data_IF_680120930440
#
_entry.id   IF_680120930440
#
_cell.length_a   1.000
_cell.length_b   1.000
_cell.length_c   1.000
_cell.angle_alpha   90.00
_cell.angle_beta   90.00
_cell.angle_gamma   90.00
#
_symmetry.space_group_name_H-M   'P 1'
#
loop_
_entity.id
_entity.type
_entity.pdbx_description
1 polymer ?
#
# COMPACT_ATOMS: atom_id res chain seq x y z
N UNK A 1 8.91 -19.05 -21.79
CA UNK A 1 7.41 -18.00 -21.04
C UNK A 1 7.01 -18.63 -19.79
N UNK A 2 8.12 -17.16 -18.98
CA UNK A 2 7.76 -17.67 -17.36
C UNK A 2 6.06 -17.22 -16.73
N UNK A 3 5.20 -18.72 -16.75
CA UNK A 3 4.07 -17.84 -16.24
C UNK A 3 4.01 -17.95 -15.03
N UNK A 4 3.72 -16.73 -14.40
CA UNK A 4 3.65 -16.31 -12.97
C UNK A 4 2.24 -16.65 -12.64
N UNK A 5 2.38 -17.66 -11.65
CA UNK A 5 1.05 -18.10 -11.03
C UNK A 5 0.19 -16.82 -10.05
N UNK A 6 -0.73 -16.77 -9.93
CA UNK A 6 -1.78 -16.59 -8.94
C UNK A 6 -1.34 -15.38 -7.74
N UNK A 7 -0.72 -16.90 -7.13
CA UNK A 7 0.41 -17.05 -6.35
C UNK A 7 1.73 -15.80 -6.18
N UNK A 8 1.92 -16.02 -6.89
CA UNK A 8 3.36 -14.91 -6.91
C UNK A 8 2.93 -13.56 -7.19
N UNK A 9 1.65 -13.07 -7.68
CA UNK A 9 1.01 -11.50 -7.88
C UNK A 9 0.40 -12.13 -6.74
N UNK A 10 -0.11 -11.91 -5.77
CA UNK A 10 -0.08 -12.08 -4.35
C UNK A 10 0.82 -11.56 -3.71
N UNK A 11 1.95 -12.37 -3.73
CA UNK A 11 3.27 -12.27 -3.04
C UNK A 11 3.33 -10.84 -3.40
N UNK A 12 3.30 -10.66 -4.60
CA UNK A 12 3.64 -9.20 -4.89
C UNK A 12 3.31 -8.06 -4.68
N UNK A 13 1.57 -8.15 -5.02
CA UNK A 13 0.41 -7.03 -3.87
C UNK A 13 0.93 -7.18 -2.65
N UNK A 14 1.13 -8.15 -1.82
CA UNK A 14 1.99 -7.39 -0.44
C UNK A 14 3.41 -7.13 -0.01
N UNK A 15 4.09 -6.99 -1.39
CA UNK A 15 5.77 -6.55 -1.61
C UNK A 15 6.27 -7.81 -0.50
N UNK A 16 5.75 -9.43 -0.40
CA UNK A 16 6.73 -10.19 0.35
C UNK A 16 7.31 -10.95 -1.30
N UNK A 17 7.85 -10.37 -2.12
CA UNK A 17 8.84 -11.12 -3.42
C UNK A 17 10.34 -10.07 -2.88
N UNK A 18 11.15 -11.56 -3.35
CA UNK A 18 12.14 -10.71 -4.01
C UNK A 18 12.54 -10.04 -4.87
N UNK A 19 13.42 -8.93 -4.87
CA UNK A 19 13.98 -7.93 -6.15
C UNK A 19 13.78 -8.20 -6.98
N UNK A 20 14.41 -9.51 -7.33
CA UNK A 20 14.57 -10.42 -8.92
C UNK A 20 13.19 -10.43 -9.30
N UNK A 21 12.42 -11.25 -8.63
CA UNK A 21 11.16 -11.46 -9.15
C UNK A 21 9.87 -10.26 -9.02
N UNK A 22 9.85 -9.73 -8.27
CA UNK A 22 9.43 -8.39 -8.44
C UNK A 22 9.40 -7.86 -9.68
N UNK A 23 10.72 -7.37 -10.36
CA UNK A 23 11.47 -7.13 -11.16
C UNK A 23 11.18 -7.92 -12.66
N UNK A 24 10.34 -8.82 -12.72
CA UNK A 24 10.14 -10.25 -13.35
C UNK A 24 8.77 -9.68 -13.67
N UNK A 25 8.26 -9.64 -12.73
CA UNK A 25 6.39 -9.82 -12.44
C UNK A 25 6.43 -8.19 -13.06
N UNK A 26 6.79 -7.45 -13.17
CA UNK A 26 6.65 -5.88 -13.14
C UNK A 26 6.78 -6.08 -14.61
N UNK A 27 8.07 -6.75 -15.39
CA UNK A 27 8.23 -6.79 -16.48
C UNK A 27 7.01 -7.39 -17.64
N UNK A 28 6.67 -8.44 -16.68
CA UNK A 28 5.55 -9.18 -17.50
C UNK A 28 4.27 -8.51 -17.07
N UNK A 29 3.85 -7.56 -16.64
CA UNK A 29 2.22 -6.97 -16.82
C UNK A 29 2.35 -5.78 -17.46
N UNK A 30 3.79 -5.16 -17.52
CA UNK A 30 4.00 -4.63 -19.19
C UNK A 30 3.89 -5.03 -20.34
N UNK A 31 4.39 -6.48 -20.43
CA UNK A 31 4.02 -6.76 -21.42
C UNK A 31 2.51 -7.46 -22.12
N UNK A 32 2.05 -8.22 -20.66
CA UNK A 32 0.51 -9.31 -20.88
C UNK A 32 -0.37 -8.22 -20.15
N UNK A 33 -1.43 -7.45 -20.79
CA UNK A 33 -2.45 -6.89 -21.06
C UNK A 33 -3.26 -8.07 -20.18
N UNK A 34 -3.67 -9.33 -19.97
CA UNK A 34 -4.42 -10.16 -19.83
C UNK A 34 -3.91 -10.20 -18.04
N UNK A 35 -2.83 -10.56 -17.92
CA UNK A 35 -2.31 -10.47 -16.71
C UNK A 35 -2.03 -9.24 -15.89
N UNK A 36 -2.11 -8.06 -16.80
CA UNK A 36 -2.25 -6.79 -15.90
C UNK A 36 -4.09 -6.63 -15.40
N UNK A 37 -5.14 -7.17 -16.25
CA UNK A 37 -6.30 -6.85 -15.95
C UNK A 37 -6.67 -7.73 -14.80
N UNK A 38 -5.59 -9.01 -14.91
CA UNK A 38 -6.54 -9.74 -13.79
C UNK A 38 -5.58 -9.39 -12.29
N UNK A 39 -4.43 -8.64 -12.46
CA UNK A 39 -3.80 -8.08 -11.45
C UNK A 39 -4.08 -6.55 -11.06
N UNK A 40 -5.19 -6.13 -11.77
CA UNK A 40 -5.90 -5.27 -11.19
C UNK A 40 -7.10 -4.84 -10.60
N UNK A 41 -7.85 -6.41 -10.84
CA UNK A 41 -8.85 -6.87 -10.30
C UNK A 41 -8.53 -7.40 -8.85
N UNK A 42 -7.36 -7.68 -8.90
CA UNK A 42 -6.89 -8.30 -7.26
C UNK A 42 -6.46 -7.15 -6.54
N UNK A 43 -5.91 -6.28 -7.10
CA UNK A 43 -5.58 -4.71 -6.33
C UNK A 43 -7.13 -4.44 -5.74
N UNK A 44 -7.88 -4.44 -6.69
CA UNK A 44 -9.25 -3.95 -6.23
C UNK A 44 -10.32 -4.70 -5.43
N UNK A 45 -9.98 -6.30 -5.43
CA UNK A 45 -10.75 -6.78 -4.23
C UNK A 45 -9.90 -6.57 -3.13
N UNK A 46 -8.84 -6.22 -3.33
CA UNK A 46 -8.09 -5.86 -1.67
C UNK A 46 -8.54 -4.67 -1.23
N UNK A 47 -8.49 -3.64 -2.17
CA UNK A 47 -9.14 -1.98 -1.02
C UNK A 47 -10.58 -2.45 -1.09
N UNK A 48 -10.99 -3.30 -1.45
CA UNK A 48 -12.75 -3.45 -1.05
C UNK A 48 -12.67 -4.17 0.44
N UNK A 49 -11.48 -5.20 0.70
CA UNK A 49 -11.55 -5.60 1.86
C UNK A 49 -10.43 -4.99 3.10
N UNK A 50 -9.89 -4.08 2.75
CA UNK A 50 -9.16 -2.81 3.64
C UNK A 50 -10.80 -1.54 4.04
N UNK A 51 -11.40 -2.12 3.77
CA UNK A 51 -12.50 -0.94 4.22
C UNK A 51 -12.55 -1.08 5.27
N UNK A 52 -11.93 -1.75 6.11
CA UNK A 52 -12.09 -1.92 7.90
C UNK A 52 -11.96 -0.08 8.54
N UNK A 53 -12.47 0.51 8.85
CA UNK A 53 -12.44 1.78 9.20
C UNK A 53 -11.59 1.69 10.43
N UNK A 54 -10.17 1.33 10.56
CA UNK A 54 -9.29 1.97 11.77
C UNK A 54 -9.39 3.47 12.06
N UNK A 55 -10.66 3.65 12.73
CA UNK A 55 -10.47 4.90 13.51
C UNK A 55 -9.12 4.63 14.65
N UNK A 56 -8.35 5.77 14.31
CA UNK A 56 -7.33 6.24 15.98
C UNK A 56 -7.90 6.53 17.03
N UNK A 57 -7.83 5.90 18.20
CA UNK A 57 -8.17 6.19 19.82
C UNK A 57 -7.94 8.01 19.63
N UNK A 58 -9.37 8.92 19.98
CA UNK A 58 -9.51 9.76 20.49
C UNK A 58 -8.26 10.62 21.03
N UNK A 59 -7.60 9.66 22.24
CA UNK A 59 -6.29 10.17 22.54
C UNK A 59 -5.28 10.25 21.95
N UNK A 60 -5.14 9.89 20.77
CA UNK A 60 -3.68 9.47 19.63
C UNK A 60 -4.26 10.95 18.96
N UNK A 61 -5.02 11.55 18.55
CA UNK A 61 -5.48 12.47 17.35
C UNK A 61 -5.48 13.10 18.38
N UNK A 62 -5.34 13.87 19.88
CA UNK A 62 -5.70 14.59 20.73
C UNK A 62 -3.72 14.75 21.14
N UNK A 63 -3.26 14.17 21.27
CA UNK A 63 -1.64 14.10 21.87
C UNK A 63 -0.72 15.03 20.43
N UNK A 64 -1.59 14.14 18.87
CA UNK A 64 -0.79 15.03 17.73
C UNK A 64 -1.12 16.03 17.48
N UNK A 65 -2.06 16.52 18.16
CA UNK A 65 -3.08 18.17 17.83
C UNK A 65 -2.03 19.00 18.91
N UNK A 66 -2.09 18.54 20.10
CA UNK A 66 -1.09 19.15 21.17
C UNK A 66 0.17 19.27 20.72
N UNK A 67 0.88 18.56 20.12
CA UNK A 67 2.35 18.50 19.40
C UNK A 67 2.13 19.65 18.57
N UNK A 68 1.64 19.61 17.36
CA UNK A 68 1.47 20.44 16.68
C UNK A 68 1.19 21.92 17.60
N UNK A 69 0.15 21.86 18.16
CA UNK A 69 -0.10 23.53 18.71
C UNK A 69 1.06 23.56 19.67
N UNK A 70 1.51 23.31 20.38
CA UNK A 70 2.48 23.53 21.00
C UNK A 70 3.83 24.23 20.23
N UNK A 71 4.11 22.83 19.38
CA UNK A 71 5.35 23.70 18.71
C UNK A 71 5.11 25.13 17.57
N UNK A 72 3.23 25.14 17.10
CA UNK A 72 3.24 26.55 16.48
C UNK A 72 3.37 27.80 17.64
N UNK A 73 3.17 27.77 18.54
CA UNK A 73 2.94 28.21 19.94
C UNK A 73 5.03 29.26 20.25
N UNK A 74 5.81 27.97 20.17
CA UNK A 74 7.05 28.13 20.39
C UNK A 74 7.42 29.13 19.39
N UNK A 75 7.10 28.77 17.77
CA UNK A 75 7.54 29.16 16.45
C UNK A 75 6.86 31.10 16.51
N UNK A 76 6.14 31.12 17.42
CA UNK A 76 5.90 32.50 17.27
C UNK A 76 6.26 33.45 18.55
N UNK A 77 7.25 32.82 19.50
CA UNK A 77 7.27 33.52 20.26
C UNK A 77 9.06 33.67 20.47
N UNK A 78 9.27 34.10 19.25
CA UNK A 78 10.76 34.27 18.94
C UNK A 78 11.01 35.81 17.54
#
# INVERSE_FOLDING_TARGET
>A
MTKFTPEDLVQYLYNETSVQKTAAIKAALNTDWNLKESFEQLVEAQKNLEKIKLSPRDEAVNKILQHTSKKVGQLHSH
#
